data_IF_203937337699
#
_entry.id   IF_203937337699
#
_cell.length_a   1.000
_cell.length_b   1.000
_cell.length_c   1.000
_cell.angle_alpha   90.00
_cell.angle_beta   90.00
_cell.angle_gamma   90.00
#
_symmetry.space_group_name_H-M   'P 1'
#
loop_
_entity.id
_entity.type
_entity.pdbx_description
1 polymer ?
#
# COMPACT_ATOMS: atom_id res chain seq x y z
N UNK A 1 4.54 -21.97 11.80
CA UNK A 1 4.70 -22.12 10.04
C UNK A 1 5.07 -20.47 10.23
N UNK A 2 6.07 -20.37 9.13
CA UNK A 2 6.17 -19.18 8.38
C UNK A 2 5.33 -18.98 7.24
N UNK A 3 5.39 -17.50 7.36
CA UNK A 3 3.90 -17.31 6.15
C UNK A 3 4.59 -17.53 4.82
N UNK A 4 3.98 -18.15 4.14
CA UNK A 4 4.50 -18.65 2.72
C UNK A 4 4.86 -17.02 1.68
N UNK A 5 5.42 -16.55 1.29
CA UNK A 5 6.51 -15.71 0.88
C UNK A 5 5.48 -15.13 -0.63
N UNK A 6 5.15 -16.07 -1.24
CA UNK A 6 4.25 -16.32 -2.98
C UNK A 6 3.06 -15.75 -2.18
N UNK A 7 2.41 -16.32 -1.32
CA UNK A 7 1.07 -15.28 -1.25
C UNK A 7 0.79 -13.89 -0.38
N UNK A 8 2.30 -13.31 -0.10
CA UNK A 8 2.41 -11.61 0.24
C UNK A 8 2.17 -10.75 -1.11
N UNK A 9 1.55 -9.89 -1.01
CA UNK A 9 1.37 -8.69 -1.90
C UNK A 9 1.46 -7.31 -1.25
N UNK A 10 2.85 -6.92 -1.39
CA UNK A 10 3.59 -5.28 -0.71
C UNK A 10 3.06 -4.48 -1.52
N UNK A 11 2.12 -3.70 -1.86
CA UNK A 11 1.48 -2.67 -2.60
C UNK A 11 1.23 -1.22 -2.16
N UNK A 12 1.44 -0.08 -2.64
CA UNK A 12 0.94 0.99 -2.58
C UNK A 12 -0.76 2.09 -3.43
N UNK A 13 -0.77 2.81 -3.23
CA UNK A 13 -1.70 3.48 -3.96
C UNK A 13 -1.58 4.73 -4.42
N UNK A 14 -1.32 4.94 -5.50
CA UNK A 14 -0.86 6.74 -6.44
C UNK A 14 -2.25 6.72 -7.14
N UNK A 15 -2.33 8.22 -6.21
CA UNK A 15 -3.32 8.78 -7.01
C UNK A 15 -3.60 10.30 -7.03
N UNK A 16 -3.86 11.12 -8.12
CA UNK A 16 -4.41 12.72 -7.62
C UNK A 16 -4.83 12.96 -6.55
N UNK A 17 -5.09 13.96 -6.45
CA UNK A 17 -6.15 14.40 -5.13
C UNK A 17 -7.80 14.70 -5.73
N UNK A 18 -8.63 13.64 -4.79
CA UNK A 18 -9.93 13.57 -5.12
C UNK A 18 -10.14 12.58 -6.10
N UNK A 19 -9.29 11.70 -6.47
CA UNK A 19 -9.30 10.54 -7.28
C UNK A 19 -10.01 9.55 -6.72
N UNK A 20 -9.83 9.43 -5.91
CA UNK A 20 -10.92 8.30 -4.45
C UNK A 20 -9.81 7.69 -4.43
N UNK A 21 -8.84 7.80 -3.85
CA UNK A 21 -7.10 7.03 -3.68
C UNK A 21 -7.96 6.26 -1.70
N UNK A 22 -8.43 7.29 -0.83
CA UNK A 22 -8.68 7.04 0.82
C UNK A 22 -9.85 6.23 0.33
N UNK A 23 -10.88 6.28 -0.49
CA UNK A 23 -12.13 5.53 -0.73
C UNK A 23 -12.07 4.47 -1.65
N UNK A 24 -10.98 4.17 -1.92
CA UNK A 24 -10.31 2.86 -2.57
C UNK A 24 -9.77 1.91 -1.18
N UNK A 25 -8.87 2.48 -0.81
CA UNK A 25 -8.00 2.28 0.46
C UNK A 25 -9.58 1.26 1.54
N UNK A 26 -10.59 1.72 1.67
CA UNK A 26 -11.36 1.80 2.89
C UNK A 26 -12.29 0.87 2.14
N UNK A 27 -12.62 0.56 0.70
CA UNK A 27 -13.31 -0.62 -0.12
C UNK A 27 -12.10 -1.86 0.11
N UNK A 28 -11.12 -1.67 -0.03
CA UNK A 28 -10.16 -2.64 0.10
C UNK A 28 -9.84 -3.84 1.47
N UNK A 29 -10.37 -2.56 2.42
CA UNK A 29 -10.12 -3.11 4.06
C UNK A 29 -11.31 -3.66 4.21
N UNK A 30 -12.81 -2.95 3.54
CA UNK A 30 -13.63 -3.54 4.26
C UNK A 30 -13.84 -4.87 3.04
N UNK A 31 -13.70 -5.34 2.03
CA UNK A 31 -14.15 -6.83 1.12
C UNK A 31 -12.89 -7.39 1.47
N UNK A 32 -11.81 -7.27 2.67
CA UNK A 32 -11.25 -8.44 2.98
C UNK A 32 -11.82 -8.97 4.72
N UNK A 33 -12.47 -8.27 5.26
CA UNK A 33 -13.09 -8.20 6.01
C UNK A 33 -12.75 -7.93 7.89
N UNK A 34 -11.65 -7.56 7.74
CA UNK A 34 -10.27 -6.61 8.36
C UNK A 34 -11.72 -6.21 9.50
N UNK A 35 -12.31 -4.95 8.94
CA UNK A 35 -13.45 -4.08 9.98
C UNK A 35 -14.75 -4.64 9.76
N UNK A 36 -15.63 -4.54 11.12
CA UNK A 36 -17.05 -5.14 10.30
C UNK A 36 -18.03 -3.52 9.94
N UNK A 37 -18.52 -4.00 9.52
CA UNK A 37 -19.33 -2.63 8.63
C UNK A 37 -20.19 -1.62 9.66
N UNK A 38 -20.11 -1.99 11.09
CA UNK A 38 -19.78 -0.99 12.27
C UNK A 38 -18.81 -0.13 12.66
N UNK A 39 -17.49 -0.92 12.18
CA UNK A 39 -16.21 -0.16 12.71
C UNK A 39 -15.74 0.61 11.22
N UNK A 40 -16.28 0.16 10.45
CA UNK A 40 -15.68 1.64 9.09
C UNK A 40 -16.18 2.44 9.55
N UNK A 41 -15.27 3.45 9.07
CA UNK A 41 -15.57 5.05 8.93
C UNK A 41 -15.29 5.46 7.62
N UNK A 42 -15.78 6.60 7.42
CA UNK A 42 -14.98 7.07 5.83
C UNK A 42 -13.26 7.18 6.49
N UNK A 43 -12.56 7.13 5.66
CA UNK A 43 -10.81 7.55 5.75
C UNK A 43 -10.21 6.69 6.56
N UNK A 44 -10.66 5.11 6.98
CA UNK A 44 -10.02 4.41 8.17
C UNK A 44 -8.71 4.94 8.22
N UNK A 45 -7.80 4.75 7.10
CA UNK A 45 -6.24 5.03 7.17
C UNK A 45 -6.15 6.49 7.69
N UNK A 46 -6.86 7.52 7.58
CA UNK A 46 -6.49 9.56 7.47
C UNK A 46 -7.04 9.35 8.97
N UNK A 47 -5.86 8.79 9.52
CA UNK A 47 -5.86 9.36 11.10
C UNK A 47 -5.72 10.71 12.15
N UNK A 48 -5.62 11.72 11.35
CA UNK A 48 -5.14 12.64 11.79
C UNK A 48 -6.24 13.91 11.33
N UNK A 49 -6.68 14.48 12.18
CA UNK A 49 -8.18 15.43 11.79
C UNK A 49 -7.39 16.01 10.49
N UNK A 50 -6.48 16.94 10.76
CA UNK A 50 -6.48 17.88 9.69
C UNK A 50 -6.59 16.77 8.10
N UNK A 51 -6.32 15.70 8.11
CA UNK A 51 -5.84 14.92 7.43
C UNK A 51 -7.61 14.55 6.56
N UNK A 52 -8.61 14.07 7.48
CA UNK A 52 -9.80 14.13 7.15
C UNK A 52 -10.50 15.44 6.77
N UNK A 53 -10.20 16.31 7.47
CA UNK A 53 -10.71 17.91 7.11
C UNK A 53 -10.30 18.20 5.68
N UNK A 54 -9.48 17.81 5.30
CA UNK A 54 -8.62 18.45 3.94
C UNK A 54 -8.65 17.57 2.93
N UNK A 55 -9.13 16.04 2.76
CA UNK A 55 -9.12 14.93 2.22
C UNK A 55 -8.08 14.45 1.77
N UNK A 56 -7.09 14.65 2.46
CA UNK A 56 -5.57 14.65 2.06
C UNK A 56 -4.94 13.54 2.80
N UNK A 57 -4.11 12.74 2.44
CA UNK A 57 -3.44 11.62 3.29
C UNK A 57 -2.16 12.00 3.11
N UNK A 58 -1.26 13.10 4.82
CA UNK A 58 -0.21 13.12 5.02
C UNK A 58 0.73 12.24 5.10
N UNK A 59 0.12 11.21 6.45
CA UNK A 59 1.11 10.29 6.69
C UNK A 59 0.68 9.32 6.06
N UNK A 60 1.74 8.03 5.84
CA UNK A 60 2.19 6.98 5.21
C UNK A 60 1.02 6.02 6.25
N UNK A 61 0.18 5.51 5.71
CA UNK A 61 -0.50 4.48 6.44
C UNK A 61 -0.16 2.98 6.39
N UNK A 62 0.10 2.28 7.26
CA UNK A 62 0.24 0.68 6.94
C UNK A 62 -0.84 -0.32 7.43
N UNK A 63 -1.60 -1.16 6.39
CA UNK A 63 -2.54 -2.10 6.93
C UNK A 63 -1.92 -3.28 6.18
N UNK A 64 -2.18 -4.65 7.29
CA UNK A 64 -2.11 -6.07 6.71
C UNK A 64 -3.55 -6.08 6.80
N UNK A 65 -3.62 -7.15 5.47
CA UNK A 65 -5.10 -7.41 5.41
C UNK A 65 -5.39 -9.18 5.05
N UNK A 66 -6.04 -9.70 4.71
CA UNK A 66 -5.89 -11.38 4.47
C UNK A 66 -7.33 -11.25 3.50
N UNK A 67 -6.82 -11.46 2.24
CA UNK A 67 -7.94 -11.87 0.80
C UNK A 67 -7.97 -13.02 0.54
N UNK A 68 -9.27 -13.07 0.31
CA UNK A 68 -9.52 -15.09 -0.45
C UNK A 68 -9.92 -14.45 -1.31
N UNK A 69 -8.85 -14.83 -2.48
CA UNK A 69 -9.15 -15.29 -4.11
C UNK A 69 -9.83 -15.74 -4.46
N UNK A 70 -11.17 -15.47 -5.38
CA UNK A 70 -12.11 -16.57 -6.33
C UNK A 70 -11.18 -17.89 -6.84
N UNK A 71 -9.90 -18.33 -6.53
CA UNK A 71 -9.49 -19.80 -6.66
C UNK A 71 -10.01 -19.97 -5.50
N UNK A 72 -10.00 -19.67 -4.10
CA UNK A 72 -10.22 -20.29 -2.57
C UNK A 72 -9.18 -19.84 -1.72
N UNK A 73 -7.92 -19.68 -2.42
CA UNK A 73 -6.65 -19.28 -1.81
C UNK A 73 -6.52 -18.19 -0.92
N UNK A 74 -5.73 -17.90 0.11
CA UNK A 74 -5.35 -16.87 1.11
C UNK A 74 -3.96 -16.07 0.87
N UNK A 75 -4.33 -14.85 0.37
CA UNK A 75 -2.87 -13.65 0.11
C UNK A 75 -3.37 -12.74 1.22
N UNK A 76 -1.96 -12.51 1.38
CA UNK A 76 -1.46 -10.84 2.48
C UNK A 76 -1.40 -10.57 1.79
N UNK A 77 -2.20 -9.02 1.87
CA UNK A 77 -2.09 -7.95 1.20
C UNK A 77 -1.66 -6.85 2.29
N UNK A 78 -0.42 -6.55 1.87
CA UNK A 78 0.16 -4.91 2.96
C UNK A 78 0.29 -3.94 1.92
N UNK A 79 -0.74 -3.05 2.17
CA UNK A 79 -1.39 -1.99 1.74
C UNK A 79 -0.52 -1.09 2.71
N UNK A 80 0.46 0.27 1.86
CA UNK A 80 1.00 0.60 2.51
C UNK A 80 0.94 2.25 1.55
N UNK A 81 -0.28 3.05 2.56
CA UNK A 81 -0.86 4.33 2.03
C UNK A 81 -0.09 5.32 2.30
N UNK A 82 0.17 6.15 0.39
CA UNK A 82 1.43 6.87 0.61
C UNK A 82 0.52 8.81 0.74
N UNK A 83 0.89 9.56 0.73
CA UNK A 83 0.91 10.79 0.31
C UNK A 83 0.53 11.00 -1.14
N UNK A 84 -0.12 11.39 -1.67
CA UNK A 84 -0.92 11.97 -2.63
C UNK A 84 -0.19 13.39 -3.26
N UNK A 85 -0.13 14.02 -2.13
CA UNK A 85 0.81 15.75 -2.24
C UNK A 85 1.95 15.85 -2.89
N UNK A 86 2.27 16.72 -3.57
CA UNK A 86 4.26 16.82 -4.17
C UNK A 86 4.80 17.27 -2.94
N UNK A 87 3.79 18.12 -1.88
CA UNK A 87 5.42 17.91 -1.16
C UNK A 87 5.86 17.09 0.02
N UNK A 88 5.16 15.99 -0.05
CA UNK A 88 5.87 14.83 0.41
C UNK A 88 6.44 13.19 -0.26
N UNK A 89 7.29 14.11 -1.69
CA UNK A 89 8.15 13.25 -2.26
C UNK A 89 8.82 12.43 -1.58
N UNK A 90 9.57 12.88 -0.36
CA UNK A 90 10.43 11.95 0.71
C UNK A 90 9.60 10.80 0.83
N UNK A 91 8.67 11.36 1.51
CA UNK A 91 7.95 9.96 2.48
C UNK A 91 7.13 8.93 1.48
N UNK A 92 6.73 9.64 0.32
CA UNK A 92 6.76 8.68 -0.97
C UNK A 92 7.25 7.81 -1.27
N UNK A 93 8.24 8.05 -2.02
CA UNK A 93 9.25 7.68 -2.24
C UNK A 93 10.26 6.68 -1.89
N UNK A 94 10.36 6.44 -0.11
CA UNK A 94 10.66 5.53 1.03
C UNK A 94 9.44 4.69 1.10
N UNK A 95 8.24 4.82 0.72
CA UNK A 95 6.87 3.71 0.92
C UNK A 95 7.12 2.99 -0.41
N UNK A 96 7.01 3.40 -1.08
CA UNK A 96 7.53 3.01 -2.82
C UNK A 96 8.72 2.09 -2.70
N UNK A 97 9.82 2.21 -1.67
CA UNK A 97 11.04 1.33 -2.22
C UNK A 97 10.43 0.19 -1.09
N UNK A 98 9.27 0.23 -0.08
CA UNK A 98 8.76 -0.91 0.84
C UNK A 98 7.86 -1.91 0.11
N UNK A 99 7.38 -1.51 -1.31
CA UNK A 99 6.10 -2.32 -2.21
C UNK A 99 7.24 -2.54 -3.23
N UNK A 100 6.19 -3.72 -4.17
CA UNK A 100 6.41 -4.71 -5.20
C UNK A 100 5.77 -4.14 -6.29
N UNK A 101 4.40 -3.30 -6.27
CA UNK A 101 3.67 -2.71 -6.98
C UNK A 101 2.97 -1.43 -6.80
N UNK A 102 2.78 -0.79 -7.56
CA UNK A 102 1.42 0.29 -7.20
C UNK A 102 -0.43 0.65 -8.03
N UNK A 103 -0.96 0.29 -6.99
CA UNK A 103 -2.27 1.17 -7.77
C UNK A 103 -2.50 2.47 -8.30
N UNK A 104 -2.43 2.89 -9.95
CA UNK A 104 -2.34 3.92 -10.61
C UNK A 104 -3.88 4.13 -10.17
N UNK A 105 -4.63 5.16 -9.58
CA UNK A 105 -5.72 5.46 -9.31
C UNK A 105 -6.30 6.90 -10.48
N UNK A 106 -6.97 6.51 -11.48
CA UNK A 106 -7.29 7.78 -12.46
C UNK A 106 -8.89 7.67 -12.40
N UNK A 107 -9.35 8.98 -12.35
CA UNK A 107 -10.68 9.58 -12.56
C UNK A 107 -11.12 9.39 -14.29
N UNK A 108 -12.29 8.47 -14.31
CA UNK A 108 -12.76 8.77 -15.14
C UNK A 108 -13.53 9.51 -16.24
N UNK A 109 -13.64 11.11 -15.71
CA UNK A 109 -14.05 12.23 -16.31
C UNK A 109 -12.68 13.31 -16.47
N UNK A 110 -11.75 13.15 -15.48
CA UNK A 110 -10.81 14.21 -15.40
C UNK A 110 -9.92 13.49 -16.04
N UNK A 111 -8.79 12.44 -16.08
CA UNK A 111 -7.92 11.33 -16.65
C UNK A 111 -6.55 11.54 -15.87
N UNK A 112 -5.44 12.17 -16.35
CA UNK A 112 -4.48 12.00 -16.10
C UNK A 112 -3.85 13.50 -15.27
N UNK A 113 -4.03 13.95 -14.06
CA UNK A 113 -2.91 15.05 -13.97
C UNK A 113 -1.45 14.81 -13.45
N UNK A 114 -0.90 16.04 -13.79
CA UNK A 114 0.81 16.48 -13.43
C UNK A 114 1.27 15.65 -12.39
N UNK A 115 0.57 15.97 -11.18
CA UNK A 115 1.10 14.86 -9.99
C UNK A 115 0.88 13.82 -10.23
N UNK A 116 -0.03 13.46 -10.72
CA UNK A 116 -0.10 11.67 -10.86
C UNK A 116 1.09 11.02 -11.91
N UNK A 117 1.76 12.11 -12.81
CA UNK A 117 2.90 11.91 -14.08
C UNK A 117 4.21 11.72 -12.50
N UNK A 118 4.63 12.55 -11.85
CA UNK A 118 5.56 12.88 -10.94
C UNK A 118 5.25 11.36 -9.86
N UNK A 119 4.73 10.94 -9.42
CA UNK A 119 4.10 9.55 -8.67
C UNK A 119 4.53 8.66 -9.46
N UNK A 120 3.95 8.54 -10.50
CA UNK A 120 4.15 7.22 -11.39
C UNK A 120 5.88 7.32 -11.95
N UNK A 121 6.35 8.16 -12.22
CA UNK A 121 8.40 8.05 -12.60
C UNK A 121 8.32 7.51 -11.33
N UNK A 122 8.33 8.08 -10.02
CA UNK A 122 8.95 7.69 -8.90
C UNK A 122 9.27 6.11 -9.01
N UNK A 123 7.55 5.55 -9.00
CA UNK A 123 7.05 3.99 -8.98
C UNK A 123 7.84 3.59 -9.72
N UNK A 124 7.62 3.76 -11.40
CA UNK A 124 9.05 3.12 -12.27
C UNK A 124 10.66 3.11 -11.85
N UNK A 125 10.81 4.39 -11.49
CA UNK A 125 12.01 4.45 -11.14
C UNK A 125 12.30 3.44 -9.74
N UNK A 126 11.76 3.06 -9.06
CA UNK A 126 11.77 1.84 -8.37
C UNK A 126 11.59 0.66 -8.43
N UNK A 127 11.19 0.31 -10.11
CA UNK A 127 10.85 -0.68 -10.41
C UNK A 127 9.09 -1.71 -10.06
N UNK A 128 8.46 -0.76 -9.56
CA UNK A 128 7.48 -1.18 -9.24
C UNK A 128 6.04 -1.28 -10.45
N UNK A 129 5.62 -2.71 -10.46
CA UNK A 129 4.03 -2.97 -11.41
C UNK A 129 3.44 -1.94 -11.18
N UNK A 130 2.97 -1.07 -12.09
CA UNK A 130 1.55 -0.10 -12.07
C UNK A 130 0.66 -0.69 -12.90
N UNK A 131 -0.15 -1.07 -11.95
CA UNK A 131 -1.42 -1.12 -12.24
C UNK A 131 -2.75 -0.14 -12.23
N UNK A 132 -2.82 0.41 -13.46
CA UNK A 132 -4.19 1.54 -13.84
C UNK A 132 -5.09 0.79 -13.20
N UNK A 133 -6.09 1.41 -12.67
CA UNK A 133 -7.45 1.67 -12.17
C UNK A 133 -8.16 2.94 -12.53
N UNK A 134 -8.85 2.63 -13.40
CA UNK A 134 -9.68 3.66 -13.86
C UNK A 134 -11.00 3.69 -12.32
N UNK A 135 -11.51 5.03 -11.76
CA UNK A 135 -12.10 5.19 -10.80
C UNK A 135 -13.46 6.40 -11.43
N UNK A 136 -14.57 6.41 -10.49
CA UNK A 136 -15.92 7.34 -11.23
C UNK A 136 -16.69 6.58 -11.82
N UNK A 137 -16.60 5.60 -12.11
CA UNK A 137 -17.60 5.23 -13.52
C UNK A 137 -19.23 5.23 -13.87
N UNK A 138 -19.38 5.62 -11.92
CA UNK A 138 -20.94 6.09 -11.77
C UNK A 138 -21.06 7.72 -12.25
N UNK A 139 -20.08 8.76 -12.80
CA UNK A 139 -20.26 9.70 -13.37
C UNK A 139 -20.97 10.04 -14.38
N UNK A 140 -21.46 10.84 -14.62
CA UNK A 140 -22.38 10.95 -16.10
C UNK A 140 -21.17 11.67 -17.08
N UNK A 141 -20.32 12.24 -16.54
CA UNK A 141 -19.15 12.82 -17.64
C UNK A 141 -18.04 11.81 -17.49
N UNK A 142 -18.26 10.43 -16.71
CA UNK A 142 -17.27 9.43 -17.36
C UNK A 142 -16.96 8.98 -18.53
N UNK A 143 -15.56 8.92 -18.99
CA UNK A 143 -14.97 8.34 -20.28
C UNK A 143 -14.16 7.28 -20.20
N UNK A 144 -14.51 6.05 -19.63
CA UNK A 144 -13.19 5.01 -19.15
C UNK A 144 -12.36 4.82 -20.66
N UNK A 145 -12.87 4.65 -21.50
CA UNK A 145 -12.23 4.44 -22.91
C UNK A 145 -11.00 5.87 -23.06
N UNK A 146 -11.76 7.05 -23.11
CA UNK A 146 -10.17 8.16 -22.94
C UNK A 146 -9.43 7.88 -22.41
N UNK A 147 -9.66 7.61 -20.94
CA UNK A 147 -8.78 7.48 -20.27
C UNK A 147 -7.92 7.06 -19.84
N UNK A 148 -8.06 5.42 -20.35
CA UNK A 148 -7.20 4.14 -20.46
C UNK A 148 -6.29 5.03 -22.11
N UNK A 149 -7.05 5.12 -22.83
CA UNK A 149 -5.83 5.64 -24.36
C UNK A 149 -5.25 6.83 -23.85
N UNK A 150 -5.43 7.68 -23.15
CA UNK A 150 -4.36 8.72 -22.95
C UNK A 150 -3.42 7.86 -21.73
N UNK A 151 -3.65 6.91 -20.51
CA UNK A 151 -2.95 6.46 -19.63
C UNK A 151 -1.61 5.75 -20.98
N UNK A 152 -2.43 5.49 -21.72
CA UNK A 152 -1.29 4.31 -22.45
C UNK A 152 -0.49 5.25 -23.49
N UNK A 153 -0.83 6.65 -24.03
CA UNK A 153 -0.41 7.33 -24.57
C UNK A 153 0.87 8.29 -24.16
N UNK A 154 0.60 8.98 -22.74
CA UNK A 154 0.92 9.45 -22.05
C UNK A 154 2.13 9.02 -21.14
N UNK A 155 1.43 7.90 -20.51
CA UNK A 155 2.67 7.14 -19.43
C UNK A 155 3.17 6.18 -20.19
N UNK A 156 2.24 5.05 -21.13
CA UNK A 156 3.54 4.16 -21.97
C UNK A 156 2.88 3.08 -21.22
N UNK A 157 2.37 2.81 -20.67
CA UNK A 157 2.21 1.76 -19.71
C UNK A 157 0.77 1.02 -20.21
N UNK A 158 0.42 -0.20 -20.37
CA UNK A 158 -0.91 -1.16 -20.85
C UNK A 158 -2.02 -0.84 -19.34
N UNK A 159 -3.41 -0.09 -20.43
CA UNK A 159 -4.36 -0.11 -19.38
C UNK A 159 -5.50 -0.39 -20.30
N UNK A 160 -5.45 -1.17 -21.54
CA UNK A 160 -6.69 -2.16 -21.54
C UNK A 160 -7.57 -3.01 -21.06
N UNK A 161 -6.77 -3.54 -19.92
CA UNK A 161 -7.57 -4.47 -18.95
C UNK A 161 -7.37 -3.37 -17.79
N UNK A 162 -7.08 -2.32 -17.53
CA UNK A 162 -7.48 -1.74 -16.31
C UNK A 162 -8.75 -1.97 -15.81
N UNK A 163 -8.70 -2.23 -14.44
CA UNK A 163 -10.85 -2.65 -13.84
C UNK A 163 -11.04 -1.04 -13.26
N UNK A 164 -12.41 -1.13 -14.26
CA UNK A 164 -13.12 0.43 -14.46
C UNK A 164 -14.10 -0.35 -13.33
N UNK A 165 -13.97 0.89 -12.01
CA UNK A 165 -14.34 1.03 -10.92
C UNK A 165 -15.46 1.91 -10.00
N UNK A 166 -16.39 1.86 -9.26
CA UNK A 166 -16.62 3.23 -8.36
C UNK A 166 -16.43 2.49 -7.30
N UNK A 167 -15.58 3.19 -7.02
CA UNK A 167 -14.91 2.63 -5.28
C UNK A 167 -16.09 3.66 -4.22
N UNK A 168 -16.89 4.55 -4.89
CA UNK A 168 -18.33 4.95 -3.71
C UNK A 168 -18.87 4.08 -3.67
N UNK A 169 -19.49 3.24 -4.89
CA UNK A 169 -20.72 2.66 -4.54
C UNK A 169 -20.45 1.27 -4.54
N UNK A 170 -19.10 0.96 -4.65
CA UNK A 170 -18.29 -0.27 -4.12
C UNK A 170 -17.97 -1.57 -5.28
N UNK A 171 -18.12 -1.09 -6.33
CA UNK A 171 -18.41 -1.55 -8.31
C UNK A 171 -17.29 -1.77 -8.50
N UNK A 172 -17.11 -3.18 -9.25
CA UNK A 172 -16.16 -3.87 -9.53
C UNK A 172 -14.52 -4.25 -8.45
N UNK A 173 -14.50 -3.71 -7.41
CA UNK A 173 -13.90 -3.66 -6.42
C UNK A 173 -12.85 -4.97 -6.27
N UNK A 174 -13.34 -6.02 -6.36
CA UNK A 174 -13.12 -7.34 -6.42
C UNK A 174 -12.10 -7.83 -7.88
N UNK A 175 -12.69 -7.13 -9.13
CA UNK A 175 -11.29 -7.26 -10.32
C UNK A 175 -9.81 -6.91 -9.60
N UNK A 176 -9.99 -5.19 -8.96
CA UNK A 176 -8.79 -4.99 -8.65
C UNK A 176 -8.01 -5.60 -7.72
N UNK A 177 -8.52 -6.58 -6.70
CA UNK A 177 -7.90 -6.90 -5.74
C UNK A 177 -7.15 -8.76 -6.80
N UNK A 178 -8.19 -8.96 -7.94
CA UNK A 178 -7.58 -10.23 -7.99
C UNK A 178 -6.31 -10.14 -8.72
N UNK A 179 -6.50 -8.08 -9.44
CA UNK A 179 -5.38 -8.18 -10.70
C UNK A 179 -4.19 -7.83 -9.47
N UNK A 180 -4.23 -7.38 -8.14
CA UNK A 180 -3.26 -7.49 -7.30
C UNK A 180 -2.32 -9.00 -8.05
N UNK A 181 -3.24 -9.62 -6.93
CA UNK A 181 -2.80 -11.55 -7.11
C UNK A 181 -1.72 -11.85 -8.59
N UNK A 182 -2.50 -11.62 -9.28
CA UNK A 182 -1.97 -11.77 -10.98
C UNK A 182 -0.73 -11.02 -11.86
N UNK A 183 -0.53 -10.15 -10.79
CA UNK A 183 -0.06 -9.03 -11.87
C UNK A 183 1.29 -8.49 -10.77
N UNK A 184 1.10 -8.21 -9.50
CA UNK A 184 2.13 -7.78 -8.65
C UNK A 184 2.87 -8.66 -7.87
N UNK A 185 4.01 -8.90 -8.14
CA UNK A 185 4.75 -10.07 -8.01
C UNK A 185 5.20 -10.39 -6.25
N UNK A 186 5.48 -11.65 -5.81
CA UNK A 186 5.19 -11.65 -4.49
C UNK A 186 6.98 -11.18 -4.26
N UNK A 187 7.22 -10.55 -2.69
CA UNK A 187 8.21 -10.43 -2.40
C UNK A 187 9.55 -11.80 -2.48
N UNK A 188 11.12 -10.74 -2.89
CA UNK A 188 11.90 -11.84 -2.67
C UNK A 188 12.73 -11.56 -1.42
N UNK A 189 13.25 -12.57 -1.08
CA UNK A 189 14.12 -12.59 0.18
C UNK A 189 14.44 -13.95 0.54
N UNK A 190 15.41 -14.33 1.04
CA UNK A 190 16.22 -15.58 2.02
C UNK A 190 15.67 -15.29 3.49
N UNK A 191 14.84 -16.07 4.07
CA UNK A 191 14.19 -15.57 5.53
C UNK A 191 15.27 -16.62 6.68
N UNK A 192 16.08 -17.18 6.23
CA UNK A 192 17.90 -18.03 6.66
C UNK A 192 18.71 -17.00 6.36
N UNK A 193 18.76 -16.13 5.47
CA UNK A 193 19.97 -15.03 5.24
C UNK A 193 20.20 -14.20 6.58
N UNK A 194 21.55 -13.38 6.65
CA UNK A 194 21.52 -12.25 7.84
C UNK A 194 20.24 -11.14 7.60
N UNK A 195 19.57 -11.30 8.84
CA UNK A 195 18.72 -9.78 8.55
C UNK A 195 19.05 -8.35 7.84
N UNK A 196 18.73 -8.34 6.99
CA UNK A 196 18.24 -6.74 6.50
C UNK A 196 16.77 -6.26 6.74
N UNK A 197 16.51 -5.11 6.95
CA UNK A 197 15.27 -3.97 6.99
C UNK A 197 15.26 -3.47 6.29
N UNK A 198 14.74 -2.34 5.38
CA UNK A 198 14.29 -1.23 5.36
C UNK A 198 13.43 -0.42 6.21
N UNK A 199 13.68 0.52 6.77
CA UNK A 199 12.62 1.40 7.41
C UNK A 199 12.15 2.71 7.03
N UNK A 200 11.03 2.27 6.06
CA UNK A 200 10.51 3.19 5.32
C UNK A 200 9.23 4.40 6.30
N UNK A 201 9.34 4.17 7.66
CA UNK A 201 9.07 5.39 8.63
C UNK A 201 9.24 4.91 9.84
N UNK A 202 9.01 5.70 10.65
CA UNK A 202 8.94 5.87 11.56
C UNK A 202 7.75 6.77 12.73
N UNK A 203 7.65 6.39 14.22
CA UNK A 203 6.71 7.00 15.22
C UNK A 203 7.73 6.90 16.35
N UNK A 204 7.50 8.58 17.21
CA UNK A 204 7.61 8.45 18.90
C UNK A 204 6.40 7.73 19.60
N UNK A 205 6.65 6.65 20.74
CA UNK A 205 5.57 6.75 21.62
C UNK A 205 6.16 6.63 22.76
N UNK A 206 5.27 7.22 23.29
CA UNK A 206 5.89 8.06 24.36
C UNK A 206 6.09 7.06 26.22
N UNK A 207 5.26 5.53 25.34
CA UNK A 207 5.71 4.33 26.39
C UNK A 207 6.97 3.49 25.53
N UNK A 208 6.55 3.31 24.20
CA UNK A 208 7.46 2.14 23.44
C UNK A 208 8.19 2.74 22.69
N UNK A 209 8.36 4.03 23.37
CA UNK A 209 10.30 4.53 22.38
C UNK A 209 10.05 4.84 21.09
N UNK A 210 10.60 4.96 20.55
CA UNK A 210 10.63 4.27 19.10
C UNK A 210 9.92 3.12 18.57
N UNK A 211 9.28 3.56 17.37
CA UNK A 211 8.33 2.60 16.59
C UNK A 211 8.72 2.74 15.21
N UNK A 212 9.60 1.76 14.97
CA UNK A 212 9.88 1.88 13.32
C UNK A 212 9.12 1.04 12.32
N UNK A 213 8.50 1.44 11.14
CA UNK A 213 8.26 0.44 9.66
C UNK A 213 8.76 0.25 9.09
N UNK A 214 8.83 -1.15 8.74
CA UNK A 214 10.05 -1.86 8.11
C UNK A 214 9.18 -2.77 6.98
N UNK A 215 10.35 -2.98 6.24
CA UNK A 215 10.13 -4.50 5.57
C UNK A 215 11.66 -5.15 5.46
N UNK A 216 10.85 -6.48 6.06
CA UNK A 216 12.14 -7.28 5.99
C UNK A 216 12.50 -7.60 4.16
N UNK A 217 13.54 -7.14 4.04
CA UNK A 217 14.02 -7.71 2.78
C UNK A 217 14.81 -9.07 2.97
N UNK A 218 15.49 -9.11 3.90
CA UNK A 218 16.26 -10.49 4.16
C UNK A 218 16.32 -11.05 5.56
N UNK A 219 16.46 -12.22 5.90
CA UNK A 219 16.42 -12.80 6.86
C UNK A 219 15.10 -13.44 7.60
N UNK A 220 14.75 -12.79 9.18
CA UNK A 220 14.14 -13.03 10.22
C UNK A 220 14.65 -12.29 11.43
N UNK A 221 13.13 -11.24 11.89
CA UNK A 221 13.75 -10.81 13.10
C UNK A 221 12.71 -11.43 14.49
N UNK A 222 12.94 -11.32 15.16
CA UNK A 222 12.30 -11.60 16.58
C UNK A 222 12.62 -10.69 17.78
N UNK A 223 11.12 -11.02 18.96
CA UNK A 223 11.91 -10.26 19.85
C UNK A 223 12.96 -10.66 20.76
N UNK A 224 13.88 -9.42 20.77
CA UNK A 224 15.32 -10.21 21.72
C UNK A 224 16.33 -10.17 20.60
N UNK A 225 16.12 -9.80 18.88
CA UNK A 225 17.08 -9.90 18.26
C UNK A 225 17.87 -8.22 18.04
N UNK A 226 18.79 -8.78 17.94
CA UNK A 226 20.19 -7.47 17.99
C UNK A 226 19.83 -7.23 16.37
N UNK A 227 20.14 -5.88 16.47
CA UNK A 227 20.02 -4.92 15.34
C UNK A 227 20.74 -3.81 15.24
N UNK A 228 21.55 -3.53 14.44
CA UNK A 228 22.76 -2.18 14.10
C UNK A 228 21.78 -1.73 12.88
N UNK A 229 21.68 -0.56 13.40
CA UNK A 229 21.22 0.57 12.26
C UNK A 229 22.59 1.11 11.51
N UNK A 230 22.45 0.79 10.05
CA UNK A 230 23.35 1.28 8.78
C UNK A 230 23.90 2.37 8.87
N UNK A 231 23.29 3.27 9.17
CA UNK A 231 23.44 4.95 9.08
C UNK A 231 24.42 5.29 10.31
N UNK A 232 24.22 5.16 11.44
CA UNK A 232 24.88 5.30 12.79
C UNK A 232 25.38 4.43 13.13
N UNK A 233 25.65 3.24 13.14
CA UNK A 233 26.08 1.98 13.45
C UNK A 233 25.57 1.85 15.11
N UNK A 234 24.97 2.00 15.79
CA UNK A 234 24.25 1.53 16.74
C UNK A 234 23.72 0.71 16.76
N UNK A 235 23.45 -0.35 18.00
CA UNK A 235 23.39 -1.69 18.46
C UNK A 235 22.36 -1.08 19.12
N UNK A 236 20.88 -1.86 18.95
CA UNK A 236 20.23 -2.18 19.70
C UNK A 236 19.34 -3.69 20.18
N UNK A 237 18.34 -3.75 20.62
CA UNK A 237 17.64 -4.74 20.89
C UNK A 237 16.35 -4.55 20.63
N UNK A 238 16.05 -5.29 19.71
CA UNK A 238 14.22 -5.69 19.32
C UNK A 238 13.13 -5.67 20.59
N UNK A 239 12.53 -4.99 21.02
CA UNK A 239 11.67 -5.31 22.49
C UNK A 239 10.35 -6.00 22.23
N UNK A 240 9.92 -5.26 20.48
CA UNK A 240 8.33 -5.76 20.52
C UNK A 240 8.68 -5.64 18.83
N UNK A 241 7.77 -6.79 18.20
CA UNK A 241 7.25 -6.68 16.92
C UNK A 241 6.00 -7.09 16.92
N UNK A 242 5.67 -6.40 15.50
CA UNK A 242 3.90 -6.94 15.32
C UNK A 242 3.69 -6.43 13.77
N UNK A 243 2.37 -6.65 13.18
CA UNK A 243 2.05 -6.07 11.92
C UNK A 243 0.94 -5.04 12.29
N UNK A 244 0.20 -4.46 11.44
CA UNK A 244 -0.48 -3.29 11.22
C UNK A 244 -2.01 -3.58 11.00
N UNK A 245 -2.75 -3.51 11.84
CA UNK A 245 -4.28 -3.41 11.50
C UNK A 245 -5.09 -1.85 11.29
N UNK A 246 -6.12 -1.85 10.78
CA UNK A 246 -6.70 -0.56 10.81
C UNK A 246 -6.38 0.01 12.20
N UNK A 247 -6.17 1.12 12.57
CA UNK A 247 -5.54 2.08 13.76
C UNK A 247 -5.00 1.04 14.83
N UNK A 248 -4.51 0.00 14.84
CA UNK A 248 -3.95 -1.01 15.99
C UNK A 248 -2.80 -1.86 15.39
N UNK A 249 -2.03 -1.70 16.32
CA UNK A 249 -0.58 -2.42 16.07
C UNK A 249 -1.22 -3.90 16.70
N UNK A 250 -0.40 -5.21 15.59
CA UNK A 250 -1.34 -6.55 15.90
C UNK A 250 0.64 -7.40 16.81
N UNK A 251 0.49 -7.53 17.80
CA UNK A 251 2.07 -8.58 18.04
C UNK A 251 1.93 -9.74 17.26
N UNK A 252 3.31 -10.34 17.07
CA UNK A 252 3.77 -11.30 16.50
C UNK A 252 5.04 -11.87 16.76
N UNK A 253 4.87 -13.14 16.66
CA UNK A 253 6.41 -13.62 17.34
C UNK A 253 7.93 -13.63 16.38
N UNK A 254 7.46 -13.12 14.86
CA UNK A 254 8.76 -13.21 13.99
C UNK A 254 7.95 -12.44 12.69
N UNK A 255 9.28 -11.73 12.25
CA UNK A 255 8.12 -11.22 10.89
C UNK A 255 9.62 -11.61 9.79
N UNK A 256 9.79 -12.07 8.64
CA UNK A 256 10.22 -12.95 8.07
C UNK A 256 10.33 -12.51 7.02
N UNK A 257 11.42 -12.44 5.37
CA UNK A 257 11.42 -12.31 4.27
C UNK A 257 10.28 -11.79 3.74
N UNK A 258 10.47 -10.52 3.20
CA UNK A 258 9.07 -10.23 2.34
C UNK A 258 7.45 -9.25 3.36
N UNK A 259 8.14 -9.49 4.56
CA UNK A 259 6.48 -9.42 5.30
C UNK A 259 7.10 -7.41 5.34
N UNK A 260 5.96 -6.94 6.00
CA UNK A 260 6.11 -5.60 6.76
C UNK A 260 5.49 -5.85 7.93
N UNK A 261 6.21 -4.81 9.05
CA UNK A 261 5.68 -4.63 10.33
C UNK A 261 6.26 -3.79 10.83
#
# INVERSE_FOLDING_TARGET
MGVDQSKIRNFCIIAHIDHGKSTLADRIIEMTGLLTSREMQDQVLDNMDIERERGITIKAQTVRTVYRSRSGEEYIFNLIDTPGHVDFNYEVSRSLAACEGALLIVDAAQGIEAQTLANVYMAIDHNLEIIPVINKIDLPSADPQRVIAEIEDVIGIEAHDAPQISAKLGINIEEVLEQIIAKIPHPKGDPDAPLQALIFDSLYDSYKGVITFCRIMEGTVRKGTQIKLMSTGVVSEVVEIGTFGPGRFIPCDELSAGMVG
#
